data_IF_210953510647
#
_entry.id   IF_210953510647
#
_cell.length_a   1.000
_cell.length_b   1.000
_cell.length_c   1.000
_cell.angle_alpha   90.00
_cell.angle_beta   90.00
_cell.angle_gamma   90.00
#
_symmetry.space_group_name_H-M   'P 1'
#
loop_
_entity.id
_entity.type
_entity.pdbx_description
1 polymer ?
#
# COMPACT_ATOMS: atom_id res chain seq x y z
N UNK A 1 16.19 1.42 31.60
CA UNK A 1 16.25 2.16 30.34
C UNK A 1 15.23 1.66 29.54
N UNK A 2 14.70 3.04 28.90
CA UNK A 2 13.32 2.18 27.98
C UNK A 2 14.08 1.39 26.88
N UNK A 3 13.45 0.51 26.57
CA UNK A 3 14.00 -0.37 25.24
C UNK A 3 14.26 0.45 23.63
N UNK A 4 13.40 1.39 23.50
CA UNK A 4 13.56 2.73 22.76
C UNK A 4 15.09 2.82 23.11
N UNK A 5 15.07 3.57 24.12
CA UNK A 5 16.27 4.36 24.40
C UNK A 5 17.88 3.45 24.39
N UNK A 6 17.73 1.82 24.64
CA UNK A 6 18.70 1.51 24.29
C UNK A 6 18.97 1.29 22.89
N UNK A 7 18.10 1.27 22.13
CA UNK A 7 17.51 1.33 20.66
C UNK A 7 18.63 2.40 19.66
N UNK A 8 18.34 3.44 20.48
CA UNK A 8 18.61 4.88 20.22
C UNK A 8 19.97 4.79 20.12
N UNK A 9 20.45 4.60 21.57
CA UNK A 9 22.14 4.65 21.54
C UNK A 9 22.98 3.61 21.11
N UNK A 10 22.55 3.06 20.57
CA UNK A 10 22.76 1.59 19.64
C UNK A 10 22.94 2.02 18.78
N UNK A 11 22.07 2.69 17.70
CA UNK A 11 21.98 3.17 16.28
C UNK A 11 22.70 4.06 16.50
N UNK A 12 22.75 5.44 17.07
CA UNK A 12 23.77 6.56 17.64
C UNK A 12 25.24 5.86 17.10
N UNK A 13 25.91 4.86 18.06
CA UNK A 13 27.07 3.98 18.19
C UNK A 13 27.39 3.74 16.98
N UNK A 14 26.62 3.17 16.26
CA UNK A 14 26.68 1.65 15.14
C UNK A 14 26.56 2.21 13.65
N UNK A 15 25.62 3.52 13.51
CA UNK A 15 25.46 3.88 12.07
C UNK A 15 25.89 4.97 11.90
N UNK A 16 27.07 5.40 10.78
CA UNK A 16 27.50 6.47 10.47
C UNK A 16 26.96 7.16 10.15
N UNK A 17 25.82 7.44 9.52
CA UNK A 17 24.53 8.04 9.53
C UNK A 17 24.00 8.80 10.11
N UNK A 18 23.46 7.95 11.03
CA UNK A 18 22.94 8.46 12.28
C UNK A 18 23.52 9.44 13.32
N UNK A 19 24.62 8.47 13.40
CA UNK A 19 25.93 9.22 14.07
C UNK A 19 25.83 10.65 13.83
N UNK A 20 26.04 11.19 12.49
CA UNK A 20 26.34 12.45 12.22
C UNK A 20 25.12 13.34 11.96
N UNK A 21 23.69 12.48 11.86
CA UNK A 21 22.32 13.31 12.23
C UNK A 21 22.25 13.55 13.35
N UNK A 22 23.04 12.45 14.23
CA UNK A 22 22.47 13.09 15.66
C UNK A 22 23.71 14.13 16.46
N UNK A 23 24.38 14.17 16.04
CA UNK A 23 26.05 14.38 16.72
C UNK A 23 25.49 16.06 17.57
N UNK A 24 24.56 16.77 17.73
CA UNK A 24 24.07 17.79 18.50
C UNK A 24 22.49 17.57 19.29
N UNK A 25 22.14 15.80 18.95
CA UNK A 25 21.16 15.60 19.80
C UNK A 25 21.51 15.43 20.92
N UNK A 26 20.64 16.18 22.10
CA UNK A 26 20.64 15.96 23.64
C UNK A 26 19.51 14.83 24.13
N UNK A 27 19.43 13.64 24.39
CA UNK A 27 18.47 13.13 24.72
C UNK A 27 18.00 13.26 26.40
N UNK A 28 17.00 13.79 26.75
CA UNK A 28 16.52 14.19 28.16
C UNK A 28 16.66 12.36 28.80
N UNK A 29 17.21 12.72 30.50
CA UNK A 29 17.42 11.33 30.90
C UNK A 29 16.32 10.36 31.30
N UNK A 30 15.06 11.13 31.82
CA UNK A 30 14.23 10.33 31.98
C UNK A 30 12.60 10.87 31.23
N UNK A 31 13.02 10.60 29.85
CA UNK A 31 12.02 10.93 28.87
C UNK A 31 10.94 9.65 28.74
N UNK A 32 9.98 9.67 28.51
CA UNK A 32 9.09 8.36 27.73
C UNK A 32 9.52 8.50 26.39
N UNK A 33 8.83 7.22 25.67
CA UNK A 33 9.17 6.87 24.44
C UNK A 33 8.54 8.21 23.22
N UNK A 34 7.72 8.90 24.17
CA UNK A 34 7.34 10.13 22.98
C UNK A 34 8.48 10.94 23.00
N UNK A 35 8.69 11.58 24.21
CA UNK A 35 9.69 12.84 24.32
C UNK A 35 10.96 12.12 24.07
N UNK A 36 11.86 10.97 23.92
CA UNK A 36 13.11 10.22 23.39
C UNK A 36 12.51 10.31 21.69
N UNK A 37 11.53 10.32 21.08
CA UNK A 37 11.21 10.66 19.53
C UNK A 37 11.45 11.95 19.19
N UNK A 38 10.60 13.00 19.87
CA UNK A 38 10.47 14.35 19.59
C UNK A 38 12.08 14.94 19.79
N UNK A 39 12.97 14.54 20.63
CA UNK A 39 14.11 15.47 20.94
C UNK A 39 15.27 14.93 19.54
N UNK A 40 14.78 13.66 18.58
CA UNK A 40 15.40 13.50 17.29
C UNK A 40 14.79 13.97 15.95
N UNK A 41 15.46 14.29 15.28
CA UNK A 41 15.25 14.89 13.55
C UNK A 41 14.59 13.46 13.15
N UNK A 42 13.20 14.63 12.24
CA UNK A 42 12.97 13.33 11.47
C UNK A 42 14.08 12.97 10.45
N UNK A 43 14.12 11.52 9.87
CA UNK A 43 15.06 11.18 8.96
C UNK A 43 14.99 11.94 7.76
N UNK A 44 15.89 12.55 7.08
CA UNK A 44 15.62 12.56 5.87
C UNK A 44 15.62 11.73 5.12
N UNK A 45 14.65 11.75 4.03
CA UNK A 45 14.64 10.82 3.35
C UNK A 45 15.71 10.62 2.41
N UNK A 46 15.98 11.66 1.54
CA UNK A 46 17.15 11.65 0.70
C UNK A 46 17.99 11.52 0.61
N UNK A 47 18.56 12.14 2.14
CA UNK A 47 19.97 12.01 2.64
C UNK A 47 20.33 10.35 3.24
N UNK A 48 19.11 10.06 3.50
CA UNK A 48 19.20 8.53 4.06
C UNK A 48 19.52 7.40 2.56
N UNK A 49 18.53 7.58 1.31
CA UNK A 49 19.04 7.11 0.11
C UNK A 49 20.31 7.13 -0.37
N UNK A 50 21.07 8.69 -0.26
CA UNK A 50 22.26 8.92 -0.64
C UNK A 50 23.12 8.41 0.48
N UNK A 51 23.37 7.81 1.58
CA UNK A 51 24.28 7.43 1.82
C UNK A 51 23.91 5.65 2.36
N UNK A 52 22.41 5.42 1.14
CA UNK A 52 22.22 3.88 1.45
C UNK A 52 22.87 3.55 -0.05
N UNK A 53 23.71 2.68 -0.17
CA UNK A 53 24.46 2.14 -1.51
C UNK A 53 24.52 0.45 -1.32
N UNK A 54 24.98 0.22 -2.69
CA UNK A 54 25.12 -1.39 -2.48
C UNK A 54 26.24 -1.89 -2.14
N UNK A 55 26.82 -0.97 -2.21
CA UNK A 55 28.78 -1.14 -1.47
C UNK A 55 28.98 0.01 -0.36
N UNK A 56 29.27 -0.41 1.15
CA UNK A 56 30.04 0.63 1.79
C UNK A 56 28.37 1.53 1.88
N UNK A 57 27.33 1.30 2.46
CA UNK A 57 26.58 1.80 3.00
C UNK A 57 26.57 2.45 4.44
N UNK A 58 26.50 3.29 4.66
CA UNK A 58 26.29 3.83 6.07
C UNK A 58 25.45 4.22 6.54
N UNK A 59 24.20 3.89 6.25
CA UNK A 59 22.89 3.51 7.27
C UNK A 59 23.03 2.88 7.84
N UNK A 60 23.98 1.59 7.45
CA UNK A 60 23.79 -0.03 8.10
C UNK A 60 24.31 0.42 9.89
N UNK A 61 24.61 -0.55 10.42
CA UNK A 61 25.17 -0.33 12.18
C UNK A 61 25.82 -1.57 11.91
N UNK A 62 26.29 -2.81 11.38
CA UNK A 62 27.55 -3.47 10.87
C UNK A 62 27.09 -3.79 9.27
N UNK A 63 28.41 -4.71 8.66
CA UNK A 63 28.44 -5.93 7.90
C UNK A 63 27.54 -6.34 7.69
N UNK A 64 26.81 -6.54 6.76
CA UNK A 64 25.78 -7.70 6.42
C UNK A 64 26.79 -9.51 6.36
N UNK A 65 26.48 -9.71 7.26
CA UNK A 65 27.44 -11.42 7.69
C UNK A 65 25.92 -12.88 6.99
N UNK A 66 24.54 -12.11 7.42
CA UNK A 66 23.91 -12.69 6.84
C UNK A 66 22.59 -12.44 6.53
N UNK A 67 21.33 -13.33 6.11
CA UNK A 67 20.14 -12.91 5.69
C UNK A 67 19.76 -12.62 3.79
N UNK A 68 19.11 -11.57 3.70
CA UNK A 68 18.33 -11.45 2.56
C UNK A 68 18.47 -9.93 1.78
N UNK A 69 18.84 -9.97 1.15
CA UNK A 69 18.90 -7.70 0.31
C UNK A 69 17.42 -7.95 -0.44
N UNK A 70 16.73 -7.21 -0.30
CA UNK A 70 15.46 -6.68 -1.50
C UNK A 70 15.40 -5.02 -1.79
N UNK A 71 15.17 -4.96 -3.11
CA UNK A 71 14.76 -3.77 -3.49
C UNK A 71 13.90 -2.92 -2.80
N UNK A 72 13.67 -1.84 -2.44
CA UNK A 72 12.87 -0.84 -2.25
C UNK A 72 11.71 -0.76 -3.68
N UNK A 73 10.22 -0.05 -3.41
CA UNK A 73 9.72 -0.07 -4.51
C UNK A 73 9.80 1.23 -5.10
N UNK A 74 9.66 1.47 -6.46
CA UNK A 74 9.68 2.63 -7.11
C UNK A 74 11.05 3.90 -7.41
N UNK A 75 12.45 3.28 -8.37
CA UNK A 75 13.60 4.38 -8.50
C UNK A 75 13.64 3.78 -9.49
N UNK A 76 13.72 4.87 -10.30
CA UNK A 76 14.31 5.46 -11.68
C UNK A 76 15.62 6.08 -10.83
N UNK A 77 17.30 5.49 -10.88
CA UNK A 77 18.61 5.74 -10.63
C UNK A 77 19.00 4.85 -9.87
N UNK A 78 20.16 5.24 -8.92
CA UNK A 78 20.52 4.15 -7.80
C UNK A 78 19.51 3.38 -7.44
N UNK A 79 20.03 2.03 -7.30
CA UNK A 79 18.57 1.01 -6.60
C UNK A 79 18.92 1.42 -5.42
N UNK A 80 17.75 1.37 -4.61
CA UNK A 80 17.06 1.43 -3.25
C UNK A 80 16.98 0.17 -2.77
N UNK A 81 18.22 -0.19 -1.88
CA UNK A 81 18.20 -1.93 -1.42
C UNK A 81 17.95 -1.77 0.10
N UNK A 82 17.09 -2.87 0.86
CA UNK A 82 17.16 -3.19 2.33
C UNK A 82 18.18 -4.24 2.27
N UNK A 83 18.27 -3.85 3.51
CA UNK A 83 18.94 -5.14 3.75
C UNK A 83 18.18 -6.06 5.38
N UNK A 84 18.61 -7.47 5.38
CA UNK A 84 18.32 -7.91 6.46
C UNK A 84 18.79 -9.09 6.85
N UNK A 85 19.01 -9.16 8.06
CA UNK A 85 19.97 -10.81 8.93
C UNK A 85 18.68 -11.73 8.60
N UNK A 86 18.93 -12.79 9.02
CA UNK A 86 18.20 -14.21 9.18
C UNK A 86 17.46 -14.07 9.70
N UNK A 87 17.58 -13.40 10.88
CA UNK A 87 16.45 -13.00 12.73
C UNK A 87 15.43 -11.95 12.44
N UNK A 88 15.80 -11.41 11.18
CA UNK A 88 14.49 -10.06 11.10
C UNK A 88 14.05 -10.54 9.88
N UNK A 89 14.16 -11.33 9.24
CA UNK A 89 13.63 -12.07 8.00
C UNK A 89 12.79 -12.89 8.72
N UNK A 90 13.23 -14.48 9.59
CA UNK A 90 12.66 -14.91 10.09
C UNK A 90 11.43 -14.26 11.14
N UNK A 91 11.74 -13.17 11.22
CA UNK A 91 10.32 -12.07 12.40
C UNK A 91 9.51 -11.79 11.20
N UNK A 92 9.55 -11.00 10.34
CA UNK A 92 8.89 -10.76 8.87
C UNK A 92 8.31 -11.86 8.47
N UNK A 93 8.65 -13.00 8.58
CA UNK A 93 7.27 -14.49 8.22
C UNK A 93 6.42 -14.65 8.74
N UNK A 94 6.99 -14.58 10.44
CA UNK A 94 6.00 -14.57 11.97
C UNK A 94 5.37 -13.31 11.79
N UNK A 95 5.60 -12.11 11.43
CA UNK A 95 4.43 -11.19 11.31
C UNK A 95 3.48 -11.19 10.52
N UNK A 96 3.96 -11.56 9.09
CA UNK A 96 2.94 -11.50 7.95
C UNK A 96 2.21 -12.89 8.10
N UNK A 97 2.44 -14.19 8.50
CA UNK A 97 1.56 -15.14 9.70
C UNK A 97 0.34 -14.87 10.00
N UNK A 98 0.86 -14.07 11.49
CA UNK A 98 -0.34 -13.25 11.82
C UNK A 98 -1.18 -12.26 11.21
N UNK A 99 -0.67 -11.53 9.88
CA UNK A 99 -1.86 -10.80 9.26
C UNK A 99 -2.51 -11.68 8.26
N UNK A 100 -1.82 -12.77 7.89
CA UNK A 100 -3.08 -14.07 6.80
C UNK A 100 -3.67 -14.84 8.21
N UNK A 101 -3.79 -15.20 8.95
CA UNK A 101 -4.70 -15.56 10.28
C UNK A 101 -5.68 -14.44 10.92
N UNK A 102 -5.06 -13.20 10.71
CA UNK A 102 -6.20 -11.89 11.33
C UNK A 102 -7.20 -12.19 9.91
N UNK A 103 -6.89 -12.46 8.67
CA UNK A 103 -7.47 -12.15 7.48
C UNK A 103 -8.27 -13.65 7.19
N UNK A 104 -8.68 -14.64 8.13
CA UNK A 104 -9.42 -15.55 8.16
C UNK A 104 -8.56 -16.53 7.26
N UNK A 105 -7.10 -16.77 6.97
CA UNK A 105 -6.70 -17.49 5.75
C UNK A 105 -6.26 -19.59 7.07
N UNK A 106 -6.51 -20.15 6.95
CA UNK A 106 -6.49 -21.12 7.48
C UNK A 106 -6.49 -22.84 7.04
N UNK A 107 -6.52 -23.75 7.45
CA UNK A 107 -6.50 -25.22 7.24
C UNK A 107 -7.24 -25.50 5.95
N UNK A 108 -6.80 -26.53 4.64
CA UNK A 108 -7.74 -26.37 3.99
C UNK A 108 -7.86 -25.25 2.57
N UNK A 109 -7.20 -24.14 3.02
CA UNK A 109 -7.00 -22.72 2.08
C UNK A 109 -5.98 -23.33 1.13
N UNK A 110 -6.46 -23.05 -0.26
CA UNK A 110 -5.44 -23.21 -1.11
C UNK A 110 -4.90 -21.58 -1.64
N UNK A 111 -3.24 -21.11 -1.79
CA UNK A 111 -3.19 -19.59 -1.30
C UNK A 111 -2.51 -19.38 -2.73
N UNK A 112 -3.11 -19.18 -3.39
CA UNK A 112 -2.16 -18.36 -4.92
C UNK A 112 -1.55 -17.02 -4.51
N UNK A 113 -0.49 -17.45 -4.61
CA UNK A 113 0.74 -16.75 -4.34
C UNK A 113 0.86 -15.31 -5.49
N UNK A 114 0.28 -14.52 -6.30
CA UNK A 114 0.55 -14.09 -7.39
C UNK A 114 1.43 -12.91 -6.93
N UNK A 115 2.24 -12.38 -6.27
CA UNK A 115 2.99 -11.50 -6.33
C UNK A 115 4.53 -11.93 -7.15
N UNK A 116 4.93 -10.78 -7.25
CA UNK A 116 6.06 -10.84 -8.33
C UNK A 116 7.49 -11.48 -7.58
N UNK A 117 8.15 -12.55 -8.38
CA UNK A 117 8.89 -13.40 -7.75
C UNK A 117 10.60 -13.10 -8.16
N UNK A 118 11.73 -12.76 -7.95
CA UNK A 118 12.69 -12.51 -8.38
C UNK A 118 13.17 -10.90 -8.21
N UNK A 119 14.33 -10.18 -8.91
CA UNK A 119 14.80 -9.26 -9.28
C UNK A 119 15.01 -8.48 -7.61
N UNK A 120 15.19 -8.95 -7.03
CA UNK A 120 15.28 -8.80 -5.23
C UNK A 120 13.66 -7.80 -4.43
N UNK A 121 12.50 -8.15 -5.13
CA UNK A 121 11.52 -7.93 -5.10
C UNK A 121 11.14 -9.07 -3.72
N UNK A 122 10.54 -8.15 -2.19
CA UNK A 122 10.32 -8.64 -1.50
C UNK A 122 9.05 -9.76 -1.36
N UNK A 123 8.32 -9.48 -2.12
CA UNK A 123 6.85 -9.72 -1.46
C UNK A 123 6.62 -11.16 -1.68
N UNK A 124 6.76 -11.82 -2.96
CA UNK A 124 6.28 -13.27 -3.26
C UNK A 124 7.52 -14.07 -2.27
N UNK A 125 8.65 -13.93 -1.92
CA UNK A 125 9.81 -14.89 -1.10
C UNK A 125 9.01 -14.85 0.30
N UNK A 126 8.46 -13.24 0.79
CA UNK A 126 7.95 -12.77 2.43
C UNK A 126 6.17 -14.16 2.18
N UNK A 127 5.87 -13.69 1.58
CA UNK A 127 4.55 -14.55 1.44
C UNK A 127 4.67 -16.29 0.65
N UNK A 128 5.70 -16.57 0.78
CA UNK A 128 5.97 -18.59 0.99
C UNK A 128 6.40 -18.30 2.38
N UNK A 129 6.95 -17.52 3.12
CA UNK A 129 7.39 -17.70 4.35
C UNK A 129 5.66 -17.51 5.28
N UNK A 130 5.24 -16.28 5.01
CA UNK A 130 4.06 -16.20 6.04
C UNK A 130 3.17 -17.82 5.55
N UNK A 131 2.93 -18.22 4.61
CA UNK A 131 2.25 -19.27 4.97
C UNK A 131 2.54 -20.29 4.78
N UNK A 132 4.05 -20.63 5.32
CA UNK A 132 4.79 -21.32 5.91
C UNK A 132 4.60 -21.38 7.47
N UNK A 133 4.71 -20.25 7.71
CA UNK A 133 4.95 -19.92 9.47
C UNK A 133 3.68 -20.10 10.13
N UNK A 134 2.05 -20.00 9.28
CA UNK A 134 0.75 -19.90 9.49
C UNK A 134 0.38 -20.99 10.70
N UNK A 135 -0.33 -20.47 11.75
CA UNK A 135 -0.51 -21.03 12.79
C UNK A 135 -1.59 -21.96 12.01
N UNK A 136 -1.91 -23.17 12.32
CA UNK A 136 -3.04 -24.26 11.74
C UNK A 136 -2.25 -24.57 9.88
N UNK A 137 -1.54 -23.46 9.37
CA UNK A 137 -1.43 -24.15 8.24
C UNK A 137 -2.27 -23.76 6.73
N UNK A 138 -1.76 -23.68 5.40
CA UNK A 138 -2.64 -23.40 4.88
C UNK A 138 -1.48 -24.19 3.72
N UNK A 139 -2.10 -24.51 2.30
CA UNK A 139 -1.62 -24.92 1.10
C UNK A 139 -1.12 -23.71 0.47
N UNK A 140 -0.18 -24.04 0.09
CA UNK A 140 0.69 -22.65 -0.75
C UNK A 140 0.68 -23.08 -2.09
N UNK A 141 0.17 -21.84 -3.35
CA UNK A 141 0.15 -21.96 -4.53
C UNK A 141 1.17 -20.95 -5.26
N UNK A 142 2.33 -21.59 -5.54
CA UNK A 142 3.09 -20.50 -5.83
C UNK A 142 3.39 -19.55 -7.39
N UNK A 143 2.27 -19.19 -7.69
CA UNK A 143 2.45 -19.04 -9.43
C UNK A 143 3.10 -18.27 -9.70
N UNK A 144 3.42 -16.48 -9.29
CA UNK A 144 4.12 -15.38 -9.13
C UNK A 144 3.24 -14.50 -10.00
N UNK A 145 3.35 -13.40 -10.12
CA UNK A 145 3.26 -12.14 -10.52
C UNK A 145 3.56 -11.72 -12.27
N UNK A 146 4.69 -12.71 -12.46
CA UNK A 146 5.39 -12.40 -14.01
C UNK A 146 4.45 -13.45 -14.81
N UNK A 147 3.38 -14.32 -14.44
CA UNK A 147 2.53 -14.90 -15.30
C UNK A 147 1.81 -14.60 -15.95
N UNK A 148 1.03 -14.45 -16.89
CA UNK A 148 0.42 -14.50 -18.05
C UNK A 148 -0.87 -14.69 -17.40
N UNK A 149 -1.48 -13.28 -17.53
CA UNK A 149 -3.17 -13.45 -16.87
C UNK A 149 -4.20 -15.26 -17.16
N UNK A 150 -3.82 -15.05 -18.30
CA UNK A 150 -4.68 -16.58 -18.98
C UNK A 150 -4.37 -17.56 -17.65
N UNK A 151 -2.94 -18.00 -17.77
CA UNK A 151 -2.12 -19.04 -16.95
C UNK A 151 -2.41 -18.43 -15.41
N UNK A 152 -2.33 -17.97 -15.29
CA UNK A 152 -2.44 -17.41 -13.98
C UNK A 152 -4.14 -17.91 -13.31
N UNK A 153 -4.94 -17.53 -14.01
CA UNK A 153 -6.61 -18.13 -14.67
C UNK A 153 -6.55 -19.73 -14.28
N UNK A 154 -5.77 -20.03 -15.25
CA UNK A 154 -5.85 -21.80 -15.55
C UNK A 154 -5.49 -22.36 -14.38
N UNK A 155 -4.40 -21.98 -13.66
CA UNK A 155 -4.22 -22.63 -12.57
C UNK A 155 -4.71 -22.30 -10.99
N UNK A 156 -5.54 -20.86 -10.78
CA UNK A 156 -6.53 -20.72 -9.75
C UNK A 156 -7.93 -21.50 -10.09
N UNK A 157 -8.09 -21.87 -11.24
CA UNK A 157 -9.50 -22.39 -11.87
C UNK A 157 -8.87 -24.36 -11.31
N UNK A 158 -7.99 -24.48 -12.11
CA UNK A 158 -7.54 -26.07 -12.50
C UNK A 158 -6.90 -26.58 -10.77
N UNK A 159 -6.40 -25.53 -9.90
CA UNK A 159 -6.15 -26.09 -8.19
C UNK A 159 -7.46 -25.42 -7.56
N UNK A 160 -8.50 -25.03 -8.06
CA UNK A 160 -9.64 -24.21 -6.88
C UNK A 160 -9.32 -23.99 -6.06
N UNK A 161 -8.30 -22.38 -6.36
CA UNK A 161 -7.43 -22.17 -5.27
C UNK A 161 -8.89 -21.37 -4.73
N UNK A 162 -8.55 -20.55 -3.35
CA UNK A 162 -9.52 -20.51 -1.89
C UNK A 162 -8.98 -18.56 -1.83
N UNK A 163 -7.80 -18.78 -2.19
CA UNK A 163 -7.54 -17.27 -1.29
C UNK A 163 -6.90 -16.97 -2.34
N UNK A 164 -6.75 -15.30 -3.05
CA UNK A 164 -6.04 -15.02 -3.71
C UNK A 164 -4.88 -13.97 -3.00
N UNK A 165 -3.50 -13.95 -3.10
CA UNK A 165 -3.15 -12.55 -2.51
C UNK A 165 -1.77 -12.58 -3.75
N UNK A 166 -2.09 -10.84 -3.83
CA UNK A 166 -1.73 -10.05 -5.50
C UNK A 166 -1.76 -8.88 -4.95
N UNK A 167 -1.59 -8.23 -5.51
CA UNK A 167 -1.84 -6.35 -5.67
C UNK A 167 -3.08 -5.96 -6.21
N UNK A 168 -3.58 -5.17 -6.01
CA UNK A 168 -5.16 -4.59 -6.95
C UNK A 168 -4.76 -4.57 -7.52
N UNK A 169 -4.17 -4.17 -8.78
CA UNK A 169 -4.05 -4.18 -10.59
C UNK A 169 -3.54 -5.32 -10.69
N UNK A 170 -3.45 -6.55 -10.49
CA UNK A 170 -3.44 -7.63 -10.98
C UNK A 170 -4.68 -8.41 -10.68
N UNK A 171 -4.65 -8.00 -9.25
CA UNK A 171 -6.01 -8.73 -9.21
C UNK A 171 -7.39 -7.89 -10.18
N UNK A 172 -7.28 -6.51 -10.34
CA UNK A 172 -8.54 -6.17 -11.41
C UNK A 172 -8.04 -6.89 -12.66
N UNK A 173 -6.99 -7.04 -13.23
CA UNK A 173 -7.10 -7.41 -14.55
C UNK A 173 -6.79 -8.94 -14.71
N UNK A 174 -7.33 -9.64 -13.58
CA UNK A 174 -7.83 -11.02 -13.60
C UNK A 174 -9.45 -10.94 -13.62
N UNK A 175 -10.37 -10.38 -13.12
CA UNK A 175 -11.38 -9.80 -12.96
C UNK A 175 -11.90 -9.65 -14.20
N UNK A 176 -11.15 -8.50 -15.12
CA UNK A 176 -11.39 -7.88 -16.21
C UNK A 176 -11.71 -9.47 -17.23
N UNK A 177 -10.45 -10.03 -16.88
CA UNK A 177 -10.10 -11.18 -17.91
C UNK A 177 -11.25 -12.07 -17.76
N UNK A 178 -11.67 -12.47 -16.50
CA UNK A 178 -12.63 -13.41 -16.45
C UNK A 178 -14.31 -13.00 -16.78
N UNK A 179 -14.54 -11.71 -16.78
CA UNK A 179 -15.35 -10.70 -17.19
C UNK A 179 -15.66 -10.60 -18.40
N UNK A 180 -14.71 -10.56 -19.91
CA UNK A 180 -14.54 -10.23 -20.74
C UNK A 180 -15.86 -10.66 -21.88
N UNK A 181 -15.93 -9.92 -22.38
CA UNK A 181 -17.60 -10.29 -22.94
C UNK A 181 -17.15 -10.06 -24.75
N UNK A 182 -17.84 -10.75 -25.52
CA UNK A 182 -18.02 -10.63 -27.41
C UNK A 182 -18.45 -9.12 -27.43
N UNK A 183 -18.41 -9.21 -29.02
CA UNK A 183 -19.50 -7.64 -29.54
C UNK A 183 -20.44 -7.77 -28.98
N UNK A 184 -21.44 -8.95 -28.80
CA UNK A 184 -22.45 -8.80 -28.38
C UNK A 184 -22.87 -9.24 -27.09
N UNK A 185 -22.18 -8.83 -25.82
CA UNK A 185 -22.03 -8.52 -24.55
C UNK A 185 -22.12 -10.11 -23.85
N UNK A 186 -21.57 -10.88 -24.76
CA UNK A 186 -22.21 -12.42 -24.02
C UNK A 186 -20.68 -12.90 -23.11
N UNK A 187 -20.51 -13.67 -22.09
CA UNK A 187 -19.43 -13.63 -21.21
C UNK A 187 -18.68 -15.14 -22.25
N UNK A 188 -17.06 -14.70 -22.74
CA UNK A 188 -16.73 -15.20 -23.03
C UNK A 188 -16.05 -16.50 -22.45
N UNK A 189 -15.63 -16.39 -21.02
CA UNK A 189 -15.35 -17.27 -20.60
C UNK A 189 -16.24 -17.59 -19.24
N UNK A 190 -17.76 -18.37 -19.40
CA UNK A 190 -18.52 -17.45 -18.66
C UNK A 190 -18.13 -19.08 -17.55
N UNK A 191 -17.57 -20.74 -17.86
CA UNK A 191 -17.15 -21.44 -17.48
C UNK A 191 -16.49 -21.59 -16.35
N UNK A 192 -15.56 -21.17 -16.71
CA UNK A 192 -14.10 -20.30 -16.16
C UNK A 192 -14.00 -19.40 -14.99
N UNK A 193 -15.07 -18.23 -15.55
CA UNK A 193 -15.63 -17.33 -14.28
C UNK A 193 -16.25 -18.04 -13.05
N UNK A 194 -16.98 -18.82 -13.51
CA UNK A 194 -17.88 -19.83 -12.31
C UNK A 194 -17.31 -20.52 -11.49
N UNK A 195 -16.14 -20.74 -11.91
CA UNK A 195 -15.49 -21.97 -11.55
C UNK A 195 -14.82 -21.39 -10.50
N UNK A 196 -14.25 -20.03 -10.59
CA UNK A 196 -13.10 -19.39 -9.72
C UNK A 196 -14.19 -17.98 -9.13
N UNK A 197 -15.49 -17.93 -9.45
CA UNK A 197 -16.56 -17.19 -8.33
C UNK A 197 -16.76 -18.13 -7.19
N UNK A 198 -16.80 -19.55 -7.92
CA UNK A 198 -17.42 -20.70 -6.92
C UNK A 198 -16.57 -21.14 -5.75
N UNK A 199 -14.91 -21.03 -6.20
CA UNK A 199 -14.03 -21.12 -5.08
C UNK A 199 -13.18 -20.50 -4.17
N UNK A 200 -12.64 -19.12 -4.67
CA UNK A 200 -12.70 -17.80 -4.44
C UNK A 200 -13.01 -17.22 -3.63
N UNK A 201 -12.59 -17.15 -2.07
CA UNK A 201 -13.49 -16.49 -0.73
C UNK A 201 -12.99 -15.74 -0.31
N UNK A 202 -11.25 -15.07 -1.15
CA UNK A 202 -11.07 -13.82 -0.10
C UNK A 202 -9.90 -13.53 -1.03
N UNK A 203 -9.66 -12.23 -1.27
CA UNK A 203 -9.34 -11.62 -2.16
C UNK A 203 -8.15 -10.45 -1.34
N UNK A 204 -6.67 -11.01 -0.92
CA UNK A 204 -5.82 -10.42 -0.10
C UNK A 204 -4.85 -9.00 -1.22
N UNK A 205 -4.84 -8.08 -0.77
CA UNK A 205 -3.90 -7.16 -0.89
C UNK A 205 -3.33 -6.61 -0.63
N UNK A 206 -1.68 -6.15 -0.83
CA UNK A 206 -0.95 -5.18 -0.31
C UNK A 206 0.20 -4.57 -1.31
N UNK A 207 0.54 -3.55 -0.63
CA UNK A 207 1.33 -2.40 -1.59
C UNK A 207 1.01 -1.49 -2.49
N UNK A 208 -0.47 -1.64 -2.71
CA UNK A 208 -1.49 -0.64 -3.77
C UNK A 208 -2.61 -0.46 -2.05
N UNK A 209 -3.07 0.72 -2.95
CA UNK A 209 -4.49 1.15 -2.47
C UNK A 209 -5.62 0.52 -3.03
N UNK A 210 -6.38 0.12 -2.76
CA UNK A 210 -7.87 0.01 -3.06
C UNK A 210 -8.94 1.13 -3.14
N UNK A 211 -9.70 1.34 -4.35
CA UNK A 211 -10.38 2.37 -4.62
C UNK A 211 -12.26 1.76 -4.64
N UNK A 212 -12.69 2.56 -4.40
CA UNK A 212 -14.28 1.95 -4.99
C UNK A 212 -14.62 1.59 -6.24
N UNK A 213 -14.01 2.28 -7.18
CA UNK A 213 -14.42 1.38 -8.94
C UNK A 213 -13.65 0.28 -8.85
N UNK A 214 -12.53 -0.02 -7.85
CA UNK A 214 -11.79 -1.67 -8.49
C UNK A 214 -12.93 -2.21 -7.63
N UNK A 215 -13.44 -2.20 -6.41
CA UNK A 215 -14.45 -3.15 -5.68
C UNK A 215 -15.65 -3.58 -6.27
N UNK A 216 -16.10 -2.68 -7.44
CA UNK A 216 -17.46 -3.59 -8.23
C UNK A 216 -17.17 -4.30 -9.33
N UNK A 217 -15.95 -4.13 -9.96
CA UNK A 217 -15.46 -5.23 -10.85
C UNK A 217 -15.06 -6.41 -9.85
N UNK A 218 -14.03 -6.18 -8.50
CA UNK A 218 -13.49 -7.36 -8.26
C UNK A 218 -15.19 -7.82 -7.77
N UNK A 219 -15.98 -7.39 -7.06
CA UNK A 219 -17.34 -7.99 -6.87
C UNK A 219 -18.49 -8.43 -7.60
N UNK A 220 -17.77 -8.70 -9.23
CA UNK A 220 -18.64 -8.76 -10.16
C UNK A 220 -18.11 -10.08 -10.82
N UNK A 221 -16.54 -9.98 -10.82
CA UNK A 221 -15.73 -11.57 -10.69
C UNK A 221 -15.72 -12.42 -9.91
N UNK A 222 -16.00 -11.86 -8.33
CA UNK A 222 -15.86 -12.91 -7.36
C UNK A 222 -16.78 -12.30 -5.93
N UNK A 223 -17.74 -12.40 -6.83
CA UNK A 223 -19.37 -11.84 -5.87
C UNK A 223 -19.58 -13.05 -4.07
N UNK A 224 -18.25 -13.92 -3.93
CA UNK A 224 -18.95 -14.27 -3.01
C UNK A 224 -17.33 -14.14 -2.07
N UNK A 225 -16.67 -13.62 -2.65
CA UNK A 225 -15.10 -13.36 -2.03
C UNK A 225 -15.16 -11.86 -0.92
N UNK A 226 -14.58 -12.02 -0.01
CA UNK A 226 -14.15 -10.85 0.74
C UNK A 226 -12.79 -10.09 0.32
N UNK A 227 -12.87 -8.82 0.01
CA UNK A 227 -11.61 -8.08 -0.23
C UNK A 227 -10.65 -7.47 1.46
N UNK A 228 -9.91 -8.18 1.33
CA UNK A 228 -9.03 -7.44 2.21
C UNK A 228 -7.68 -6.71 2.32
N UNK A 229 -7.20 -5.59 2.72
CA UNK A 229 -5.71 -5.12 2.58
C UNK A 229 -5.22 -6.48 3.95
N UNK A 230 -3.98 -6.88 3.22
CA UNK A 230 -3.12 -8.11 4.55
C UNK A 230 -2.25 -6.92 4.99
N UNK A 231 -1.50 -6.23 4.62
CA UNK A 231 -0.59 -5.36 5.55
C UNK A 231 -0.38 -3.92 5.05
N UNK A 232 0.10 -2.85 6.37
CA UNK A 232 0.54 -1.98 5.68
C UNK A 232 2.29 -2.20 5.55
N UNK A 233 2.91 -1.52 5.07
CA UNK A 233 4.68 -1.75 5.71
C UNK A 233 4.99 -1.21 4.11
N UNK A 234 6.86 -0.85 4.18
CA UNK A 234 7.79 -0.97 3.33
C UNK A 234 8.11 -2.14 3.37
N UNK A 235 9.18 -2.42 2.64
CA UNK A 235 11.25 -2.71 3.11
C UNK A 235 11.65 -2.05 3.33
N UNK A 236 11.76 -1.19 3.57
CA UNK A 236 12.97 0.13 4.93
C UNK A 236 11.98 -0.39 6.42
N UNK A 237 10.99 -0.03 6.39
CA UNK A 237 10.10 0.12 7.81
C UNK A 237 9.70 -1.05 8.15
N UNK A 238 9.51 -2.17 7.20
CA UNK A 238 8.56 -3.56 8.05
C UNK A 238 7.44 -3.35 7.84
N UNK A 239 6.89 -4.55 8.75
CA UNK A 239 5.31 -4.62 8.82
C UNK A 239 5.11 -3.51 9.93
N UNK A 240 4.47 -2.05 9.49
CA UNK A 240 3.88 -1.20 10.40
C UNK A 240 2.52 -1.44 10.83
N UNK A 241 1.95 -1.79 9.59
CA UNK A 241 0.28 -1.93 10.10
C UNK A 241 0.04 -3.46 10.10
N UNK A 242 -0.69 -3.93 10.88
CA UNK A 242 -1.47 -5.28 11.08
C UNK A 242 -2.71 -5.02 10.61
N UNK A 243 -3.33 -6.08 9.77
CA UNK A 243 -4.90 -6.21 9.61
C UNK A 243 -5.73 -6.25 10.92
N UNK A 244 -6.44 -4.97 10.89
CA UNK A 244 -7.18 -5.55 12.02
C UNK A 244 -7.75 -6.71 12.36
N UNK A 245 -8.08 -7.36 13.39
CA UNK A 245 -8.71 -8.54 13.98
C UNK A 245 -10.13 -8.25 13.54
N UNK A 246 -10.99 -9.75 13.72
CA UNK A 246 -12.69 -9.37 13.09
C UNK A 246 -12.99 -10.66 14.17
N UNK A 247 -14.36 -10.45 14.19
CA UNK A 247 -14.91 -11.31 15.10
C UNK A 247 -14.98 -12.48 14.03
N UNK A 248 -14.68 -13.88 14.66
CA UNK A 248 -14.40 -14.99 13.96
C UNK A 248 -16.04 -15.36 13.51
N UNK A 249 -15.59 -15.63 12.05
CA UNK A 249 -17.28 -15.84 11.33
C UNK A 249 -18.24 -17.00 12.11
N UNK A 250 -17.47 -18.14 13.26
CA UNK A 250 -18.33 -18.60 14.35
C UNK A 250 -17.82 -18.03 15.64
N UNK A 251 -18.92 -17.70 16.32
CA UNK A 251 -18.31 -17.26 17.82
C UNK A 251 -17.65 -18.52 18.39
N UNK A 252 -16.18 -18.08 19.72
CA UNK A 252 -16.14 -18.96 19.94
C UNK A 252 -17.05 -19.42 21.14
N UNK A 253 -16.88 -21.16 21.50
CA UNK A 253 -17.49 -21.30 22.54
C UNK A 253 -17.90 -21.19 23.89
N UNK A 254 -18.90 -20.59 24.54
CA UNK A 254 -19.40 -20.24 25.40
C UNK A 254 -18.38 -20.26 27.00
N UNK A 255 -17.70 -19.15 27.20
CA UNK A 255 -16.56 -19.04 28.77
C UNK A 255 -17.40 -19.91 29.55
N UNK A 256 -16.70 -20.73 30.27
CA UNK A 256 -17.10 -22.07 30.97
C UNK A 256 -17.39 -21.20 32.68
N UNK A 257 -17.34 -19.86 32.98
CA UNK A 257 -17.65 -18.57 34.15
C UNK A 257 -17.60 -17.32 33.76
N UNK A 258 -18.46 -16.93 34.61
CA UNK A 258 -18.75 -15.11 34.73
C UNK A 258 -17.23 -14.73 34.47
N UNK A 259 -16.62 -14.83 35.56
CA UNK A 259 -15.05 -14.72 35.88
C UNK A 259 -14.27 -14.51 34.49
N UNK A 260 -14.36 -15.42 33.58
CA UNK A 260 -13.60 -15.37 32.14
C UNK A 260 -13.80 -14.34 31.38
N UNK A 261 -14.90 -13.51 31.74
CA UNK A 261 -16.09 -12.40 30.86
C UNK A 261 -14.89 -11.37 30.91
N UNK A 262 -15.25 -10.69 32.05
CA UNK A 262 -14.65 -9.58 32.79
C UNK A 262 -13.13 -9.12 31.94
N UNK A 263 -12.30 -10.39 32.21
CA UNK A 263 -10.77 -9.98 31.58
C UNK A 263 -11.16 -9.86 30.44
N UNK A 264 -11.93 -11.13 29.68
CA UNK A 264 -11.77 -10.62 27.80
C UNK A 264 -12.13 -9.19 27.30
N UNK A 265 -13.26 -9.01 28.41
CA UNK A 265 -13.84 -7.20 27.79
C UNK A 265 -13.27 -6.36 27.91
N UNK A 266 -12.09 -6.20 28.83
CA UNK A 266 -10.78 -5.21 29.02
C UNK A 266 -9.77 -5.78 27.48
N UNK A 267 -9.79 -6.85 27.55
CA UNK A 267 -8.52 -7.37 26.20
C UNK A 267 -9.39 -7.48 24.77
N UNK A 268 -10.92 -7.61 24.76
CA UNK A 268 -11.59 -7.40 23.21
C UNK A 268 -10.65 -6.35 22.72
N UNK A 269 -9.82 -6.58 21.46
CA UNK A 269 -9.68 -5.47 20.14
C UNK A 269 -10.47 -5.13 19.99
N UNK A 270 -10.63 -3.86 19.42
CA UNK A 270 -11.92 -3.41 18.56
C UNK A 270 -11.92 -3.89 17.03
N UNK A 271 -13.32 -4.77 16.82
CA UNK A 271 -13.32 -5.62 15.87
C UNK A 271 -13.83 -5.25 15.17
N UNK A 272 -13.57 -4.69 13.48
CA UNK A 272 -14.08 -3.94 12.70
C UNK A 272 -14.92 -5.00 12.16
N UNK A 273 -16.45 -5.09 11.88
CA UNK A 273 -17.27 -5.70 11.32
C UNK A 273 -17.07 -5.60 9.84
N UNK A 274 -17.33 -6.50 8.80
CA UNK A 274 -16.86 -6.70 7.84
C UNK A 274 -17.08 -6.22 6.65
N UNK A 275 -17.51 -5.03 6.85
CA UNK A 275 -17.40 -3.73 5.95
C UNK A 275 -16.61 -2.83 5.93
N UNK A 276 -15.62 -3.21 6.53
CA UNK A 276 -14.05 -2.68 7.33
C UNK A 276 -13.76 -1.37 5.87
N UNK A 277 -13.40 -0.23 6.33
CA UNK A 277 -12.36 0.58 5.45
C UNK A 277 -11.26 -0.36 5.49
N UNK A 278 -10.48 -0.43 4.46
CA UNK A 278 -9.69 -1.23 4.18
C UNK A 278 -7.91 -0.39 4.02
N UNK A 279 -8.36 0.67 4.49
CA UNK A 279 -7.06 1.50 4.89
C UNK A 279 -6.68 1.78 6.22
N UNK A 280 -7.81 0.82 6.88
CA UNK A 280 -7.43 0.47 8.43
C UNK A 280 -6.77 -0.48 9.02
N UNK A 281 -5.65 0.38 9.81
CA UNK A 281 -4.67 -0.95 10.34
C UNK A 281 -4.53 -0.52 11.82
N UNK A 282 -3.79 -2.01 12.53
CA UNK A 282 -3.48 -2.02 14.18
C UNK A 282 -1.67 -2.25 13.82
N UNK A 283 -1.59 -0.62 14.76
CA UNK A 283 -0.01 -0.50 15.00
C UNK A 283 0.15 -2.21 15.51
N UNK A 284 1.73 -2.23 14.74
CA UNK A 284 2.22 -3.59 15.04
C UNK A 284 3.17 -3.83 16.42
N UNK A 285 2.86 -2.64 17.33
CA UNK A 285 3.83 -2.27 18.76
C UNK A 285 4.32 -3.59 19.41
N UNK A 286 3.73 -5.20 18.98
CA UNK A 286 4.22 -6.26 20.13
C UNK A 286 6.04 -6.40 19.01
N UNK A 287 6.00 -6.01 17.74
CA UNK A 287 7.03 -6.25 17.12
C UNK A 287 8.27 -4.64 17.29
N UNK A 288 8.05 -4.13 18.11
CA UNK A 288 8.99 -2.84 18.39
C UNK A 288 8.45 -1.73 17.52
N UNK A 289 7.55 -1.73 16.24
CA UNK A 289 6.99 -0.60 15.73
C UNK A 289 6.04 -0.04 16.30
N UNK A 290 6.83 1.64 16.00
CA UNK A 290 6.48 3.12 16.64
C UNK A 290 6.18 3.73 15.37
N UNK A 291 4.42 4.33 15.42
CA UNK A 291 4.16 5.71 14.36
C UNK A 291 3.56 6.81 14.94
N UNK A 292 4.25 8.01 14.33
CA UNK A 292 4.03 9.15 14.74
C UNK A 292 3.03 9.61 13.35
N UNK A 293 1.91 10.20 13.65
CA UNK A 293 1.67 10.91 13.50
C UNK A 293 1.65 12.26 12.60
N UNK A 294 2.66 13.16 12.33
CA UNK A 294 3.23 14.70 12.08
C UNK A 294 2.50 15.26 11.20
N UNK A 295 1.79 16.27 11.63
CA UNK A 295 0.37 17.52 11.31
C UNK A 295 1.43 18.52 10.54
N UNK A 296 1.05 19.76 9.94
CA UNK A 296 1.78 20.46 8.60
C UNK A 296 2.68 21.36 9.26
N UNK A 297 1.77 20.98 10.75
CA UNK A 297 2.58 22.84 11.84
C UNK A 297 4.24 22.20 12.51
N UNK A 298 4.50 20.29 12.03
CA UNK A 298 5.32 19.64 13.08
C UNK A 298 5.33 19.31 13.67
N UNK A 299 3.61 19.16 14.61
CA UNK A 299 3.78 18.39 15.79
C UNK A 299 3.21 16.94 15.52
N UNK A 300 3.15 16.17 16.46
CA UNK A 300 2.90 14.89 16.44
C UNK A 300 1.89 15.25 16.78
N UNK A 301 0.69 14.26 16.44
CA UNK A 301 -1.16 14.51 16.66
C UNK A 301 -0.95 12.69 17.55
N UNK A 302 -1.80 12.90 18.39
CA UNK A 302 -2.73 11.43 18.53
C UNK A 302 -4.37 11.60 18.46
N UNK A 303 -4.77 13.00 18.33
CA UNK A 303 -6.10 13.31 17.95
C UNK A 303 -6.80 12.34 16.80
N UNK A 304 -7.84 11.66 17.06
CA UNK A 304 -8.67 11.06 15.85
C UNK A 304 -8.86 11.77 14.78
N UNK A 305 -8.77 11.59 13.69
CA UNK A 305 -9.19 12.31 12.82
C UNK A 305 -7.84 13.40 12.23
N UNK A 306 -7.06 13.56 13.37
CA UNK A 306 -6.52 14.88 12.72
C UNK A 306 -5.16 13.95 11.84
N UNK A 307 -4.96 14.68 10.39
CA UNK A 307 -4.54 14.18 9.70
C UNK A 307 -2.86 14.51 9.63
N UNK A 308 -1.72 13.81 8.84
CA UNK A 308 -0.73 14.20 8.55
C UNK A 308 0.34 13.13 8.45
N UNK A 309 1.67 12.91 8.12
CA UNK A 309 2.33 12.24 7.72
C UNK A 309 3.12 11.22 8.36
N UNK A 310 2.75 10.04 8.19
CA UNK A 310 3.03 8.68 8.65
C UNK A 310 4.84 9.04 8.87
N UNK A 311 5.39 8.89 10.19
CA UNK A 311 6.38 8.99 10.29
C UNK A 311 7.12 7.36 11.39
N UNK A 312 7.44 6.54 10.79
CA UNK A 312 8.14 4.99 11.50
C UNK A 312 9.13 5.27 12.27
N UNK A 313 9.32 4.22 13.38
CA UNK A 313 10.64 4.01 14.06
C UNK A 313 10.20 2.54 14.25
N UNK A 314 11.20 1.54 13.81
CA UNK A 314 11.26 0.17 13.97
C UNK A 314 12.43 -0.16 14.64
N UNK A 315 12.20 -0.86 16.22
CA UNK A 315 13.08 -0.96 17.03
C UNK A 315 13.57 -2.42 16.65
N UNK A 316 12.68 -3.02 15.88
CA UNK A 316 12.69 -4.56 15.30
C UNK A 316 14.27 -4.82 14.14
N UNK A 317 14.49 -3.74 13.65
CA UNK A 317 15.30 -3.66 12.84
C UNK A 317 16.70 -3.15 13.23
N UNK A 318 17.35 -3.85 13.72
CA UNK A 318 18.77 -3.53 14.30
C UNK A 318 20.28 -3.46 12.94
N UNK A 319 19.94 -3.91 11.86
CA UNK A 319 21.03 -4.04 11.01
C UNK A 319 20.83 -2.69 10.01
N UNK A 320 19.88 -2.36 9.46
CA UNK A 320 19.66 -1.03 8.55
C UNK A 320 18.86 -0.20 9.89
N UNK A 321 18.53 0.33 10.44
CA UNK A 321 17.46 0.71 11.14
C UNK A 321 16.67 1.73 10.33
N UNK A 322 15.51 2.07 10.78
CA UNK A 322 14.42 3.33 10.40
C UNK A 322 14.27 3.85 11.91
N UNK A 323 14.22 4.97 12.01
CA UNK A 323 14.36 5.77 13.30
C UNK A 323 13.35 7.61 12.66
N UNK A 324 12.41 7.50 13.32
CA UNK A 324 11.49 8.40 12.67
C UNK A 324 11.84 8.97 10.95
N UNK A 325 11.11 7.39 10.88
CA UNK A 325 11.79 7.23 9.23
C UNK A 325 10.41 7.63 8.56
N UNK A 326 10.30 8.72 7.32
CA UNK A 326 9.07 9.28 6.82
C UNK A 326 8.76 8.03 5.70
N UNK A 327 7.71 7.59 5.72
CA UNK A 327 7.08 6.78 5.10
C UNK A 327 6.88 6.98 3.60
N UNK A 328 6.29 8.06 3.44
CA UNK A 328 6.08 9.13 2.09
C UNK A 328 4.73 8.57 2.20
N UNK A 329 3.84 8.22 2.60
CA UNK A 329 2.18 8.33 3.28
C UNK A 329 2.07 9.13 4.28
N UNK A 330 0.33 9.69 3.84
CA UNK A 330 -0.32 10.46 5.16
C UNK A 330 -1.25 9.36 5.76
N UNK A 331 -1.35 9.85 6.87
CA UNK A 331 -2.73 9.28 7.56
C UNK A 331 -3.30 10.18 8.90
N UNK A 332 -4.29 9.54 9.27
CA UNK A 332 -5.05 9.80 10.72
C UNK A 332 -4.96 8.27 11.95
N UNK A 333 -5.39 9.20 12.96
CA UNK A 333 -5.13 7.96 13.94
C UNK A 333 -7.29 8.12 13.92
N UNK A 334 -7.66 6.48 13.41
CA UNK A 334 -8.64 6.49 14.07
C UNK A 334 -9.10 6.13 15.84
N UNK A 335 -8.03 5.70 16.15
CA UNK A 335 -8.11 5.71 18.13
C UNK A 335 -6.23 5.05 18.18
N UNK A 336 -5.84 6.38 18.81
CA UNK A 336 -4.70 5.96 19.09
C UNK A 336 -4.62 5.58 20.40
N UNK A 337 -5.26 5.38 21.32
CA UNK A 337 -4.79 4.39 22.57
C UNK A 337 -4.96 3.23 21.94
N UNK A 338 -5.73 2.66 21.27
CA UNK A 338 -5.95 1.13 20.65
C UNK A 338 -5.01 1.09 19.40
N UNK A 339 -3.99 2.65 18.68
CA UNK A 339 -3.18 2.20 17.59
C UNK A 339 -3.64 1.21 16.45
N UNK A 340 -4.68 2.74 16.50
CA UNK A 340 -5.69 2.13 15.73
C UNK A 340 -5.33 3.21 14.51
N UNK A 341 -5.16 3.30 13.23
CA UNK A 341 -5.07 4.46 12.15
C UNK A 341 -4.91 3.90 10.81
N UNK A 342 -5.47 4.88 10.32
CA UNK A 342 -6.02 5.28 8.70
C UNK A 342 -4.88 5.61 7.87
N UNK A 343 -4.66 5.01 6.99
CA UNK A 343 -3.47 5.15 5.89
C UNK A 343 -3.90 6.07 4.42
N UNK A 344 -3.90 7.83 4.21
CA UNK A 344 -4.90 8.26 3.27
C UNK A 344 -4.31 8.26 2.11
N UNK A 345 -3.18 8.34 1.90
CA UNK A 345 -2.36 7.99 0.40
C UNK A 345 -1.01 8.24 0.55
N UNK A 346 -0.41 8.41 -0.11
CA UNK A 346 1.27 9.30 -0.55
C UNK A 346 0.91 10.81 0.32
N UNK A 347 1.58 10.55 0.42
CA UNK A 347 2.55 12.35 1.34
C UNK A 347 2.93 13.62 -0.10
N UNK A 348 3.30 12.63 -0.92
CA UNK A 348 3.68 13.37 -2.31
C UNK A 348 3.06 13.14 -3.44
N UNK A 349 1.92 12.78 -3.49
CA UNK A 349 1.08 12.30 -4.93
C UNK A 349 0.53 13.70 -4.89
N UNK A 350 1.09 15.02 -4.84
CA UNK A 350 0.74 16.77 -5.49
C UNK A 350 2.02 16.70 -6.56
N UNK A 351 0.92 16.67 -7.97
CA UNK A 351 1.71 17.04 -8.77
C UNK A 351 1.43 18.04 -9.45
N UNK A 352 2.84 18.74 -9.95
CA UNK A 352 2.71 20.20 -9.95
C UNK A 352 2.85 20.65 -11.68
N UNK A 353 1.86 21.28 -11.63
CA UNK A 353 1.32 21.85 -13.15
C UNK A 353 1.62 23.48 -13.10
N UNK A 354 2.28 23.95 -13.57
CA UNK A 354 3.28 25.34 -13.48
C UNK A 354 3.30 25.44 -11.88
N UNK A 355 2.30 26.70 -11.16
CA UNK A 355 2.46 27.02 -10.04
C UNK A 355 1.27 26.27 -9.23
N UNK A 356 0.68 25.47 -10.12
CA UNK A 356 -0.53 25.02 -8.90
C UNK A 356 -0.08 23.71 -8.81
N UNK A 357 -0.58 23.08 -7.68
CA UNK A 357 -0.40 21.51 -7.04
C UNK A 357 -2.10 21.05 -7.27
N UNK A 358 -1.69 19.63 -8.05
CA UNK A 358 -2.88 18.83 -7.99
C UNK A 358 -2.57 17.73 -7.29
N UNK A 359 -3.25 17.12 -6.90
CA UNK A 359 -3.00 16.08 -5.75
C UNK A 359 -3.66 14.44 -6.41
N UNK A 360 -3.08 13.52 -6.37
CA UNK A 360 -3.53 12.39 -7.38
C UNK A 360 -5.11 12.10 -7.14
N UNK A 361 -4.54 11.64 -5.85
CA UNK A 361 -5.92 10.85 -5.00
C UNK A 361 -6.97 11.86 -4.81
N UNK A 362 -7.22 13.22 -4.39
CA UNK A 362 -8.32 13.90 -4.95
C UNK A 362 -8.75 13.66 -6.19
N UNK A 363 -7.81 13.97 -7.50
CA UNK A 363 -8.03 14.34 -8.53
C UNK A 363 -8.58 12.44 -9.34
N UNK A 364 -8.50 11.88 -8.45
CA UNK A 364 -8.96 10.32 -8.92
C UNK A 364 -10.44 10.13 -8.31
N UNK A 365 -10.61 10.67 -7.12
CA UNK A 365 -12.14 10.57 -6.52
C UNK A 365 -13.10 11.55 -7.50
N UNK A 366 -12.74 12.70 -7.71
CA UNK A 366 -13.16 13.70 -8.86
C UNK A 366 -13.44 13.10 -10.00
N UNK A 367 -12.77 12.29 -10.68
CA UNK A 367 -12.87 11.16 -11.87
C UNK A 367 -13.71 10.11 -11.27
N UNK A 368 -13.89 9.36 -10.58
CA UNK A 368 -14.82 8.44 -9.59
C UNK A 368 -16.16 8.84 -9.84
N UNK A 369 -15.85 9.80 -9.02
CA UNK A 369 -17.45 10.57 -9.08
C UNK A 369 -18.03 10.90 -10.33
N UNK A 370 -17.19 11.06 -11.30
CA UNK A 370 -17.91 11.87 -12.67
C UNK A 370 -18.36 10.78 -13.58
N UNK A 371 -17.61 9.69 -13.20
CA UNK A 371 -17.70 8.19 -14.00
C UNK A 371 -19.01 7.55 -13.45
N UNK A 372 -19.71 7.56 -12.11
CA UNK A 372 -20.63 6.85 -10.81
C UNK A 372 -20.28 5.54 -10.97
N UNK A 373 -21.36 4.71 -10.11
CA UNK A 373 -20.96 3.39 -9.65
C UNK A 373 -21.54 2.84 -10.86
N UNK A 374 -22.00 2.71 -11.68
CA UNK A 374 -22.67 2.53 -13.32
C UNK A 374 -21.65 2.32 -14.13
N UNK A 375 -19.82 2.43 -14.16
CA UNK A 375 -19.20 2.92 -15.10
C UNK A 375 -17.43 3.01 -14.14
N UNK A 376 -17.44 1.41 -13.93
CA UNK A 376 -16.52 1.28 -13.24
C UNK A 376 -14.93 1.33 -14.31
N UNK A 377 -13.90 1.88 -13.62
CA UNK A 377 -12.57 1.86 -14.39
C UNK A 377 -11.56 1.28 -13.72
N UNK A 378 -10.38 0.75 -14.56
CA UNK A 378 -9.67 -0.49 -14.20
C UNK A 378 -8.53 0.33 -13.59
N UNK A 379 -8.14 1.42 -13.96
CA UNK A 379 -7.18 2.31 -13.11
C UNK A 379 -7.22 3.30 -13.75
N UNK A 380 -6.72 4.30 -13.33
CA UNK A 380 -6.08 5.69 -13.34
C UNK A 380 -4.42 6.16 -13.10
N UNK A 381 -4.16 7.16 -14.40
CA UNK A 381 -2.68 7.46 -14.50
C UNK A 381 -2.89 8.61 -14.71
N UNK A 382 -1.45 9.73 -14.19
CA UNK A 382 -1.74 10.91 -14.41
C UNK A 382 -0.21 11.04 -15.65
N UNK A 383 -0.37 12.31 -16.19
CA UNK A 383 0.85 12.31 -17.05
C UNK A 383 1.12 14.12 -17.06
N UNK A 384 2.21 14.38 -16.45
CA UNK A 384 2.59 15.66 -16.81
C UNK A 384 3.75 15.72 -18.27
N UNK A 385 3.45 16.66 -18.98
CA UNK A 385 4.29 16.82 -19.62
C UNK A 385 4.87 18.28 -20.56
N UNK A 386 5.44 18.33 -21.58
CA UNK A 386 5.02 20.03 -21.96
C UNK A 386 4.66 20.36 -23.57
N UNK A 387 3.69 21.09 -23.89
CA UNK A 387 3.07 21.63 -24.96
C UNK A 387 3.26 22.65 -25.08
N UNK A 388 3.74 23.10 -26.27
CA UNK A 388 3.65 24.54 -26.52
C UNK A 388 4.80 25.48 -25.33
N UNK A 389 5.44 25.33 -25.18
CA UNK A 389 5.90 25.74 -23.42
C UNK A 389 5.25 25.73 -22.23
N UNK A 390 4.01 25.23 -22.44
CA UNK A 390 3.03 25.25 -21.57
C UNK A 390 3.33 23.61 -20.74
N UNK A 391 3.25 23.68 -19.56
CA UNK A 391 2.33 22.79 -18.59
C UNK A 391 0.91 21.97 -19.17
N UNK A 392 1.09 20.20 -19.55
CA UNK A 392 0.10 19.54 -19.59
C UNK A 392 -0.23 18.30 -18.52
N UNK A 393 -1.42 18.88 -17.83
CA UNK A 393 -1.62 17.52 -17.58
C UNK A 393 -2.51 17.08 -18.09
N UNK A 394 -2.16 15.28 -18.40
CA UNK A 394 -3.00 14.17 -18.98
C UNK A 394 -3.83 13.30 -18.11
N UNK A 395 -5.04 13.07 -18.05
CA UNK A 395 -5.14 11.74 -17.09
C UNK A 395 -5.82 10.96 -18.09
N UNK A 396 -5.44 9.60 -17.72
CA UNK A 396 -5.23 8.02 -18.33
C UNK A 396 -6.82 7.37 -17.61
N UNK A 397 -7.59 7.03 -18.64
CA UNK A 397 -8.77 6.48 -17.69
C UNK A 397 -8.69 5.47 -18.40
N UNK A 398 -8.33 4.27 -17.70
CA UNK A 398 -9.06 2.81 -18.36
C UNK A 398 -10.24 2.42 -18.19
N UNK A 399 -10.93 3.10 -19.16
CA UNK A 399 -12.42 2.53 -19.48
C UNK A 399 -12.95 2.56 -21.24
N UNK A 400 -13.64 2.27 -21.62
CA UNK A 400 -14.35 2.25 -22.88
C UNK A 400 -15.32 2.50 -22.78
N UNK A 401 -15.60 3.85 -23.73
CA UNK A 401 -17.07 4.24 -23.65
C UNK A 401 -17.41 3.49 -24.58
N UNK A 402 -19.04 3.12 -24.67
CA UNK A 402 -19.56 2.60 -25.35
C UNK A 402 -19.67 3.41 -26.79
N UNK A 403 -19.71 4.87 -26.46
CA UNK A 403 -19.88 5.53 -27.92
C UNK A 403 -19.46 7.07 -27.98
N UNK A 404 -18.96 7.45 -28.93
CA UNK A 404 -18.30 8.79 -29.07
C UNK A 404 -18.81 10.05 -28.89
N UNK A 405 -20.16 10.18 -28.46
CA UNK A 405 -21.20 10.85 -27.87
C UNK A 405 -20.39 11.00 -26.45
N UNK A 406 -20.36 9.24 -25.61
CA UNK A 406 -20.07 9.53 -24.16
C UNK A 406 -19.17 9.41 -23.71
N UNK A 407 -17.95 9.40 -24.75
CA UNK A 407 -17.16 10.01 -24.46
C UNK A 407 -16.64 11.05 -24.49
N UNK A 408 -16.93 12.05 -25.41
CA UNK A 408 -16.81 13.32 -25.52
C UNK A 408 -17.35 14.02 -24.12
N UNK A 409 -18.70 13.50 -23.68
CA UNK A 409 -19.53 14.23 -22.31
C UNK A 409 -18.67 13.60 -21.51
N UNK A 410 -18.18 12.27 -21.35
CA UNK A 410 -17.41 12.09 -19.93
C UNK A 410 -16.34 12.99 -20.08
N UNK A 411 -15.13 13.08 -20.69
CA UNK A 411 -14.28 13.93 -21.06
C UNK A 411 -14.32 15.35 -20.69
N UNK A 412 -15.30 16.49 -20.92
CA UNK A 412 -15.73 17.67 -20.17
C UNK A 412 -16.38 17.71 -19.49
N UNK A 413 -17.37 16.72 -18.74
CA UNK A 413 -17.63 16.75 -17.17
C UNK A 413 -16.15 16.14 -16.58
N UNK A 414 -15.36 15.70 -16.39
CA UNK A 414 -13.89 15.22 -15.66
C UNK A 414 -13.21 16.90 -15.71
N UNK A 415 -13.18 17.75 -17.23
CA UNK A 415 -12.53 18.65 -16.97
C UNK A 415 -13.38 19.90 -15.95
N UNK A 416 -14.88 19.65 -16.42
CA UNK A 416 -15.69 20.73 -15.32
C UNK A 416 -15.48 20.19 -13.86
N UNK A 417 -15.57 19.23 -13.60
CA UNK A 417 -15.62 18.76 -12.19
C UNK A 417 -14.13 19.39 -11.78
N UNK A 418 -13.27 19.46 -12.19
CA UNK A 418 -11.42 19.85 -11.77
C UNK A 418 -11.70 21.23 -11.64
N UNK A 419 -12.29 22.05 -12.74
CA UNK A 419 -12.14 23.26 -12.35
C UNK A 419 -12.79 24.01 -11.57
N UNK A 420 -14.22 22.96 -11.66
CA UNK A 420 -14.73 23.58 -10.06
C UNK A 420 -13.97 23.05 -9.34
N UNK A 421 -13.52 22.04 -8.80
CA UNK A 421 -12.84 21.56 -7.20
C UNK A 421 -11.27 22.31 -7.24
N UNK A 422 -11.21 22.86 -8.48
CA UNK A 422 -9.59 23.49 -8.23
C UNK A 422 -9.39 24.96 -9.66
N UNK A 423 -10.37 26.15 -8.68
CA UNK A 423 -10.77 27.42 -9.52
C UNK A 423 -9.24 27.84 -10.22
N UNK A 424 -8.30 27.62 -9.28
CA UNK A 424 -6.41 28.26 -9.27
C UNK A 424 -5.91 27.46 -10.68
N UNK A 425 -6.40 25.90 -11.06
CA UNK A 425 -5.87 25.65 -11.89
C UNK A 425 -6.60 26.11 -13.40
N UNK A 426 -7.85 26.17 -13.27
CA UNK A 426 -8.99 27.35 -14.29
C UNK A 426 -8.07 28.33 -14.79
N UNK A 427 -8.23 29.39 -13.41
CA UNK A 427 -7.30 30.46 -13.64
C UNK A 427 -6.08 30.60 -14.39
N UNK A 428 -5.19 29.70 -13.96
CA UNK A 428 -3.74 29.34 -15.11
C UNK A 428 -4.56 29.31 -16.24
N UNK A 429 -5.30 28.70 -16.19
CA UNK A 429 -5.65 27.71 -17.95
C UNK A 429 -6.51 28.82 -18.55
N UNK A 430 -7.08 29.81 -17.87
CA UNK A 430 -7.65 31.17 -18.45
C UNK A 430 -6.77 32.61 -18.80
N UNK A 431 -5.72 32.36 -18.15
CA UNK A 431 -4.94 33.00 -18.44
C UNK A 431 -3.39 32.53 -19.14
N UNK A 432 -3.79 31.94 -20.20
CA UNK A 432 -2.82 30.62 -20.94
C UNK A 432 -1.72 30.61 -20.38
N UNK A 433 -1.51 30.14 -18.81
CA UNK A 433 0.15 30.17 -18.14
C UNK A 433 0.40 28.27 -17.97
N UNK A 434 -1.18 27.44 -18.32
CA UNK A 434 -0.75 26.21 -18.41
C UNK A 434 -1.73 25.55 -19.37
N UNK A 435 -1.84 24.35 -20.04
CA UNK A 435 -2.60 24.12 -20.92
C UNK A 435 -3.69 23.41 -20.37
N UNK A 436 -5.10 23.80 -20.79
CA UNK A 436 -6.12 22.34 -20.30
C UNK A 436 -5.81 21.28 -19.66
N UNK A 437 -6.52 20.95 -19.32
CA UNK A 437 -6.83 19.41 -18.85
C UNK A 437 -6.80 18.56 -19.44
N UNK A 438 -5.99 17.45 -20.45
CA UNK A 438 -6.63 16.86 -21.38
C UNK A 438 -6.64 14.83 -20.90
N UNK A 439 -7.98 14.44 -20.88
CA UNK A 439 -8.41 13.43 -21.16
C UNK A 439 -8.44 12.01 -21.66
N UNK A 440 -7.95 10.88 -21.42
CA UNK A 440 -7.54 10.02 -22.46
C UNK A 440 -8.44 8.74 -22.16
N UNK A 441 -9.34 8.40 -22.73
CA UNK A 441 -9.88 6.64 -22.26
C UNK A 441 -9.30 5.87 -23.46
N UNK A 442 -8.46 4.86 -22.24
CA UNK A 442 -7.21 3.86 -22.96
C UNK A 442 -7.73 2.47 -22.47
N UNK A 443 -7.34 1.10 -23.13
CA UNK A 443 -7.15 0.23 -22.93
C UNK A 443 -6.52 0.10 -21.46
N UNK A 444 -6.68 -0.57 -20.38
CA UNK A 444 -6.00 -1.19 -19.55
C UNK A 444 -4.74 -1.51 -19.80
N UNK A 445 -3.73 -2.44 -20.89
CA UNK A 445 -2.91 -2.44 -21.08
C UNK A 445 -2.09 -1.08 -21.85
N UNK A 446 -2.35 -0.26 -21.86
CA UNK A 446 -1.86 1.63 -21.89
C UNK A 446 -1.20 2.22 -21.16
N UNK A 447 -1.96 1.55 -19.64
CA UNK A 447 -1.50 2.41 -18.79
C UNK A 447 -0.27 1.98 -18.16
N UNK A 448 0.80 2.70 -17.89
CA UNK A 448 1.94 2.60 -17.98
C UNK A 448 2.67 1.71 -16.52
N UNK A 449 3.02 0.45 -16.58
CA UNK A 449 3.11 -0.13 -14.96
C UNK A 449 5.01 -0.05 -14.64
N UNK A 450 5.36 -0.21 -13.57
CA UNK A 450 6.39 -0.15 -13.16
C UNK A 450 6.79 -1.51 -13.60
N UNK A 451 7.97 -1.56 -15.21
CA UNK A 451 8.23 -2.77 -15.13
C UNK A 451 8.87 -3.87 -14.31
N UNK A 452 8.77 -3.44 -12.73
CA UNK A 452 9.64 -4.36 -11.99
C UNK A 452 8.50 -4.55 -11.28
N UNK A 453 7.77 -4.21 -10.49
CA UNK A 453 6.59 -4.31 -9.54
C UNK A 453 5.31 -4.68 -10.42
N UNK A 454 4.57 -4.44 -11.54
CA UNK A 454 3.57 -4.32 -12.28
C UNK A 454 2.21 -3.22 -11.70
N UNK A 455 2.75 -2.97 -10.37
CA UNK A 455 2.24 -1.71 -10.60
C UNK A 455 1.75 -0.69 -10.97
N UNK A 456 0.76 0.19 -11.12
CA UNK A 456 0.79 1.09 -11.73
C UNK A 456 1.23 2.30 -11.25
N UNK A 457 1.78 3.31 -12.19
CA UNK A 457 2.69 4.33 -11.90
C UNK A 457 1.49 5.48 -11.75
N UNK A 458 1.28 6.01 -10.38
CA UNK A 458 -0.06 6.77 -10.44
C UNK A 458 0.33 8.10 -11.24
N UNK A 459 1.55 8.75 -11.19
CA UNK A 459 2.12 9.82 -12.02
C UNK A 459 3.43 9.90 -12.41
N UNK A 460 3.07 9.80 -14.20
CA UNK A 460 4.02 10.28 -14.88
C UNK A 460 4.78 11.49 -15.27
N UNK A 461 5.63 11.73 -15.14
CA UNK A 461 6.66 13.17 -15.00
C UNK A 461 7.53 13.11 -16.28
N UNK A 462 7.02 13.63 -17.16
CA UNK A 462 7.61 13.46 -18.49
C UNK A 462 8.20 14.81 -18.97
N UNK A 463 8.03 15.74 -18.54
CA UNK A 463 9.02 16.86 -18.86
C UNK A 463 10.32 16.82 -18.78
N UNK A 464 11.17 17.61 -19.79
CA UNK A 464 12.65 17.09 -19.81
C UNK A 464 13.17 17.61 -18.04
N UNK A 465 13.57 16.68 -17.65
CA UNK A 465 14.86 16.93 -16.81
C UNK A 465 16.24 17.17 -17.66
N UNK A 466 16.57 18.49 -17.54
CA UNK A 466 18.20 19.26 -18.40
C UNK A 466 18.52 19.87 -16.66
#
# INVERSE_FOLDING_TARGET
MSQLREFIDYVRQSSPFYAEQWQNVVLPQDADDDELLEALPITDHKAYWEANTCHGSRVLTAPQGDGVIFKTGGTTGNPKVSFYTQQELDNLGHMLATCLARCGVGRGDKVANLFYAGDLYGSFLLHIFSVHYLPGGAIQVPIAGHVGISTMVEHIVGLETTVLLTTVTTMSKIADYLLETDDLGRPVRKEVAEVAAKHVRLLLFSGEALYPDQIGVLGAAFPAARIRSLVYGSMDSGIVGLTPPQLPDTPPAEPASPSEVEDKEKQLPLMLQDDTDQRVHKLNSEWGLIVQIITDDGRATKTPGEEGSIVVTNTGRRLMPAVRYPSGDRGAWVDHGLGLFRVLGRDRTAVRVGPVSVDFVHLRDLVAATMGSDRPIAALQLKVSRRDAKDLLTVLVAYRPGSAEEETDLKRRICAALDEARPMFKGHVDADLICPLEVKFVDGSEVVMTERSGKVIDVIDSRATD
#
